data_IF_716347729550
#
_entry.id   IF_716347729550
#
_cell.length_a   1.000
_cell.length_b   1.000
_cell.length_c   1.000
_cell.angle_alpha   90.00
_cell.angle_beta   90.00
_cell.angle_gamma   90.00
#
_symmetry.space_group_name_H-M   'P 1'
#
loop_
_entity.id
_entity.type
_entity.pdbx_description
1 polymer ?
#
# COMPACT_ATOMS: atom_id res chain seq x y z
N UNK A 1 35.70 -32.73 -17.21
CA UNK A 1 34.93 -31.57 -16.52
C UNK A 1 33.79 -30.99 -17.45
N UNK A 2 32.63 -30.67 -17.62
CA UNK A 2 32.06 -30.30 -18.48
C UNK A 2 31.67 -28.72 -17.73
N UNK A 3 32.28 -27.27 -17.81
CA UNK A 3 31.51 -26.09 -17.70
C UNK A 3 30.40 -25.85 -18.30
N UNK A 4 29.26 -25.69 -17.72
CA UNK A 4 27.81 -25.54 -18.21
C UNK A 4 28.31 -23.92 -17.96
N UNK A 5 27.98 -23.28 -19.64
CA UNK A 5 27.29 -21.29 -18.96
C UNK A 5 26.84 -21.44 -18.11
N UNK A 6 27.34 -20.33 -17.16
CA UNK A 6 25.76 -19.84 -16.45
C UNK A 6 24.85 -19.27 -17.37
N UNK A 7 23.89 -19.80 -17.54
CA UNK A 7 22.90 -18.65 -18.23
C UNK A 7 22.49 -17.90 -17.45
N UNK A 8 22.46 -16.63 -17.34
CA UNK A 8 21.51 -15.80 -16.93
C UNK A 8 20.30 -15.43 -17.30
N UNK A 9 19.05 -15.93 -16.23
CA UNK A 9 17.92 -15.14 -16.78
C UNK A 9 17.20 -14.69 -16.45
N UNK A 10 16.12 -13.78 -16.85
CA UNK A 10 15.83 -12.60 -16.42
C UNK A 10 14.25 -12.39 -16.15
N UNK A 11 13.65 -12.58 -15.16
CA UNK A 11 12.20 -12.87 -14.86
C UNK A 11 11.40 -11.72 -15.21
N UNK A 12 10.00 -11.79 -15.49
CA UNK A 12 9.31 -10.67 -15.35
C UNK A 12 9.24 -10.13 -16.39
N UNK A 13 9.50 -10.76 -17.72
CA UNK A 13 9.94 -10.24 -18.92
C UNK A 13 11.32 -9.28 -19.55
N UNK A 14 12.06 -9.37 -18.38
CA UNK A 14 13.54 -8.64 -18.69
C UNK A 14 13.99 -9.73 -20.04
N UNK A 15 15.45 -9.32 -19.87
CA UNK A 15 15.95 -9.54 -21.49
C UNK A 15 17.96 -9.03 -21.04
N UNK A 16 18.42 -9.88 -21.57
CA UNK A 16 19.90 -10.24 -21.55
C UNK A 16 20.49 -8.73 -22.54
N UNK A 17 21.23 -7.85 -21.93
CA UNK A 17 21.75 -6.89 -22.50
C UNK A 17 22.88 -7.03 -23.11
N UNK A 18 23.87 -5.86 -23.31
CA UNK A 18 24.87 -6.72 -24.46
C UNK A 18 25.93 -6.96 -23.04
N UNK A 19 26.16 -6.20 -22.26
CA UNK A 19 26.77 -6.92 -20.93
C UNK A 19 26.61 -7.86 -20.19
N UNK A 20 25.53 -8.84 -20.38
CA UNK A 20 25.52 -9.73 -20.31
C UNK A 20 24.62 -9.89 -18.66
N UNK A 21 24.10 -9.00 -18.41
CA UNK A 21 23.27 -8.38 -16.77
C UNK A 21 21.53 -8.34 -17.63
N UNK A 22 20.77 -8.80 -16.78
CA UNK A 22 19.39 -8.77 -17.10
C UNK A 22 19.19 -6.87 -17.03
N UNK A 23 18.36 -6.79 -17.98
CA UNK A 23 17.97 -5.43 -18.40
C UNK A 23 16.57 -5.08 -18.29
N UNK A 24 15.16 -4.72 -16.59
CA UNK A 24 14.40 -5.19 -16.63
C UNK A 24 13.59 -4.13 -16.92
N UNK A 25 12.40 -4.10 -17.11
CA UNK A 25 11.07 -3.64 -17.70
C UNK A 25 10.05 -3.13 -16.91
N UNK A 26 9.85 -2.05 -16.97
CA UNK A 26 8.62 -1.19 -16.16
C UNK A 26 9.03 -1.42 -14.43
N UNK A 27 8.34 -1.94 -13.77
CA UNK A 27 8.20 -1.70 -12.19
C UNK A 27 9.13 -2.85 -11.60
N UNK A 28 10.33 -3.97 -12.54
CA UNK A 28 11.07 -4.61 -12.08
C UNK A 28 12.19 -4.47 -11.97
N UNK A 29 13.40 -4.97 -10.85
CA UNK A 29 14.87 -4.71 -10.81
C UNK A 29 14.96 -5.81 -9.65
N UNK A 30 16.26 -5.72 -9.52
CA UNK A 30 17.11 -6.99 -9.33
C UNK A 30 17.83 -7.25 -10.61
N UNK A 31 19.32 -8.54 -9.97
CA UNK A 31 20.13 -8.94 -10.61
C UNK A 31 19.42 -9.43 -12.25
N UNK A 32 18.64 -10.49 -11.48
CA UNK A 32 17.22 -10.85 -12.45
C UNK A 32 15.85 -10.63 -12.90
N UNK A 33 15.82 -9.33 -12.29
CA UNK A 33 14.36 -8.78 -12.31
C UNK A 33 13.81 -9.45 -11.75
N UNK A 34 14.17 -10.15 -10.77
CA UNK A 34 13.10 -10.51 -9.51
C UNK A 34 11.94 -9.73 -8.15
N UNK A 35 12.54 -8.33 -8.22
CA UNK A 35 12.05 -7.30 -7.55
C UNK A 35 11.22 -6.22 -7.85
N UNK A 36 10.02 -6.37 -7.10
CA UNK A 36 9.29 -5.30 -7.79
C UNK A 36 9.33 -4.00 -7.57
N UNK A 37 9.63 -3.01 -8.22
CA UNK A 37 9.67 -1.76 -7.83
C UNK A 37 8.43 -1.10 -7.89
N UNK A 38 8.12 -0.73 -6.34
CA UNK A 38 7.17 0.58 -6.23
C UNK A 38 7.27 1.16 -6.34
N UNK A 39 6.49 2.32 -7.16
CA UNK A 39 6.63 3.70 -6.95
C UNK A 39 6.06 3.83 -5.18
N UNK A 40 7.41 4.58 -4.78
CA UNK A 40 6.92 5.41 -3.65
C UNK A 40 5.63 6.27 -3.71
N UNK A 41 4.85 5.83 -2.89
CA UNK A 41 4.12 6.93 -2.95
C UNK A 41 3.64 8.42 -1.71
N UNK A 42 4.43 7.85 -0.89
CA UNK A 42 4.62 9.07 -0.12
C UNK A 42 6.27 9.12 0.19
N UNK A 43 6.33 11.05 0.22
CA UNK A 43 7.53 11.05 0.08
C UNK A 43 8.24 10.95 1.83
N UNK A 44 7.66 10.42 2.54
CA UNK A 44 8.39 9.80 3.70
C UNK A 44 9.20 8.69 4.30
N UNK A 45 10.23 9.33 4.44
CA UNK A 45 11.11 8.45 4.76
C UNK A 45 10.75 8.10 6.52
N UNK A 46 10.83 6.86 6.89
CA UNK A 46 10.54 6.31 8.44
C UNK A 46 11.65 5.99 9.16
N UNK A 47 12.26 6.51 9.67
CA UNK A 47 13.43 6.44 10.42
C UNK A 47 13.41 5.22 11.43
N UNK A 48 13.91 3.94 10.95
CA UNK A 48 13.53 2.47 11.49
C UNK A 48 13.40 2.76 13.50
N UNK A 49 13.83 3.56 13.85
CA UNK A 49 14.46 3.52 15.24
C UNK A 49 13.06 4.59 16.17
N UNK A 50 12.10 5.47 15.58
CA UNK A 50 10.96 5.89 16.48
C UNK A 50 9.99 5.87 15.60
N UNK A 51 10.05 6.46 14.59
CA UNK A 51 8.79 6.47 13.61
C UNK A 51 7.48 5.06 13.79
N UNK A 52 6.35 5.02 14.18
CA UNK A 52 5.58 4.56 13.79
C UNK A 52 3.96 5.51 12.69
N UNK A 53 3.87 4.34 11.67
CA UNK A 53 2.77 4.76 10.88
C UNK A 53 1.79 3.66 11.07
N UNK A 54 0.74 3.86 11.07
CA UNK A 54 -0.58 3.57 11.54
C UNK A 54 -1.52 3.43 9.88
N UNK A 55 -1.44 2.40 9.30
CA UNK A 55 -1.90 2.37 8.47
C UNK A 55 -2.80 1.18 7.91
N UNK A 56 -4.09 2.06 7.34
CA UNK A 56 -5.59 1.16 6.85
C UNK A 56 -5.43 0.27 6.00
N UNK A 57 -5.84 -0.48 5.59
CA UNK A 57 -6.56 -1.35 4.33
C UNK A 57 -8.05 -1.80 4.26
N UNK A 58 -8.73 -0.74 3.34
CA UNK A 58 -10.12 -0.17 4.09
C UNK A 58 -10.72 -1.07 2.28
N UNK A 59 -11.37 -2.36 2.70
CA UNK A 59 -12.75 -2.36 1.16
C UNK A 59 -13.44 -1.79 1.22
N UNK A 60 -14.02 -0.97 0.28
CA UNK A 60 -14.77 0.39 0.18
C UNK A 60 -16.14 0.01 -0.46
N UNK A 61 -16.57 -1.12 0.37
CA UNK A 61 -18.28 -1.44 -0.11
C UNK A 61 -19.01 -1.41 0.68
N UNK A 62 -20.34 -1.03 0.40
CA UNK A 62 -20.99 -0.58 1.16
C UNK A 62 -22.65 -1.46 0.87
N UNK A 63 -22.86 -2.22 1.09
CA UNK A 63 -23.85 -3.33 1.20
C UNK A 63 -24.65 -3.08 2.40
N UNK A 64 -24.90 -2.44 3.15
CA UNK A 64 -25.81 -2.49 4.40
C UNK A 64 -25.26 -1.71 5.41
N UNK A 65 -24.36 -0.24 5.49
CA UNK A 65 -24.23 0.32 6.83
C UNK A 65 -22.83 -0.29 7.41
N UNK A 66 -21.55 -1.15 6.88
CA UNK A 66 -20.33 -1.18 7.28
C UNK A 66 -19.75 -0.23 7.33
N UNK A 67 -19.86 1.06 6.13
CA UNK A 67 -19.07 1.92 6.21
C UNK A 67 -18.89 2.63 7.89
N UNK A 68 -20.22 2.95 8.75
CA UNK A 68 -20.41 3.57 9.99
C UNK A 68 -19.37 2.90 10.57
N UNK A 69 -19.35 1.59 10.98
CA UNK A 69 -19.14 0.54 11.77
C UNK A 69 -17.76 0.55 11.26
N UNK A 70 -16.76 0.89 10.30
CA UNK A 70 -15.61 0.77 10.25
C UNK A 70 -15.07 2.04 10.45
N UNK A 71 -15.45 3.65 9.96
CA UNK A 71 -15.25 4.55 10.48
C UNK A 71 -14.85 4.90 11.44
N UNK A 72 -15.91 4.72 12.47
CA UNK A 72 -16.08 4.15 14.03
C UNK A 72 -15.18 3.82 14.41
N UNK A 73 -14.94 2.25 13.92
CA UNK A 73 -13.45 1.59 14.37
C UNK A 73 -12.26 2.12 14.36
N UNK A 74 -12.16 2.71 13.47
CA UNK A 74 -10.81 3.70 12.86
C UNK A 74 -10.69 4.79 14.02
N UNK A 75 -11.55 5.82 14.11
CA UNK A 75 -11.92 6.33 14.99
C UNK A 75 -11.51 5.79 16.63
N UNK A 76 -12.58 5.01 17.01
CA UNK A 76 -11.86 4.33 17.89
C UNK A 76 -10.35 4.06 18.52
N UNK A 77 -9.60 3.23 17.42
CA UNK A 77 -8.53 2.77 17.45
C UNK A 77 -7.63 3.92 17.28
N UNK A 78 -7.15 5.23 16.34
CA UNK A 78 -6.85 6.43 16.75
C UNK A 78 -6.90 6.92 18.06
N UNK A 79 -7.87 7.52 18.82
CA UNK A 79 -8.03 7.59 20.00
C UNK A 79 -7.55 6.73 20.72
N UNK A 80 -7.78 5.60 20.94
CA UNK A 80 -6.97 4.56 22.18
C UNK A 80 -5.35 4.95 21.67
N UNK A 81 -4.97 5.02 20.87
CA UNK A 81 -3.08 4.89 20.94
C UNK A 81 -2.74 6.67 21.23
N UNK A 82 -3.59 7.48 20.83
CA UNK A 82 -3.21 8.76 21.43
C UNK A 82 -3.57 9.35 22.84
N UNK A 83 -4.58 8.76 23.42
CA UNK A 83 -5.11 8.52 24.94
C UNK A 83 -3.41 7.93 25.67
N UNK A 84 -3.60 6.56 24.90
CA UNK A 84 -2.05 5.96 25.18
C UNK A 84 -0.41 6.33 25.51
N UNK A 85 -0.44 6.60 24.00
CA UNK A 85 1.12 8.01 23.72
C UNK A 85 0.95 8.75 22.92
N UNK A 86 0.97 9.92 23.21
CA UNK A 86 0.88 11.12 22.05
C UNK A 86 1.15 11.76 21.18
N UNK A 87 2.57 10.81 21.01
CA UNK A 87 3.73 11.10 19.91
C UNK A 87 3.96 9.22 19.35
N UNK A 88 3.61 8.54 19.42
CA UNK A 88 3.98 6.86 19.25
C UNK A 88 3.58 6.84 17.64
N UNK A 89 2.59 7.90 16.86
CA UNK A 89 2.28 7.67 15.58
C UNK A 89 2.24 8.56 14.92
N UNK A 90 3.47 9.05 13.92
CA UNK A 90 3.60 9.96 13.30
C UNK A 90 2.93 10.07 11.90
N UNK A 91 2.33 9.25 11.52
CA UNK A 91 1.49 9.10 10.05
C UNK A 91 0.32 7.99 9.90
N UNK A 92 -0.64 8.47 9.91
CA UNK A 92 -2.06 7.62 9.63
C UNK A 92 -2.19 7.84 8.04
N UNK A 93 -1.96 6.93 7.32
CA UNK A 93 -2.31 6.34 5.84
C UNK A 93 -3.67 5.25 6.05
N UNK A 94 -4.05 5.56 5.05
CA UNK A 94 -5.63 4.37 4.80
C UNK A 94 -5.29 4.30 2.50
N UNK A 95 -5.38 2.98 2.44
CA UNK A 95 -5.76 2.77 1.39
C UNK A 95 -6.63 2.39 0.76
N UNK A 96 -7.58 2.83 0.45
CA UNK A 96 -9.02 2.17 0.17
C UNK A 96 -9.35 1.79 -1.64
N UNK A 97 -9.15 0.27 -1.15
CA UNK A 97 -10.04 -1.07 -2.51
C UNK A 97 -10.93 -0.57 -2.60
N UNK A 98 -11.41 0.13 -4.35
CA UNK A 98 -12.37 -0.05 -4.35
C UNK A 98 -13.19 -1.09 -5.68
N UNK A 99 -14.27 -1.23 -6.07
CA UNK A 99 -14.72 -2.55 -7.18
C UNK A 99 -13.70 -2.10 -8.16
N UNK A 100 -13.21 -3.40 -9.17
CA UNK A 100 -12.54 -2.93 -9.90
C UNK A 100 -10.97 -2.16 -9.77
N UNK A 101 -10.26 -2.54 -8.66
CA UNK A 101 -8.90 -2.35 -8.26
C UNK A 101 -8.27 -0.61 -7.96
N UNK A 102 -9.66 0.05 -8.26
CA UNK A 102 -8.81 1.61 -8.19
C UNK A 102 -8.72 1.80 -6.41
N UNK A 103 -7.40 2.24 -6.56
CA UNK A 103 -6.77 2.24 -4.97
C UNK A 103 -6.70 4.20 -4.62
N UNK A 104 -7.53 4.25 -4.34
CA UNK A 104 -7.10 5.73 -3.20
C UNK A 104 -6.22 5.57 -2.42
N UNK A 105 -5.13 7.01 -1.92
CA UNK A 105 -4.63 6.83 -0.71
C UNK A 105 -4.81 7.76 0.08
N UNK A 106 -4.94 7.92 1.02
CA UNK A 106 -4.25 9.33 1.96
C UNK A 106 -3.41 8.87 3.05
N UNK A 107 -2.77 10.03 2.96
CA UNK A 107 -1.64 10.27 4.17
C UNK A 107 -2.11 11.35 5.26
N UNK A 108 -1.76 11.74 6.64
CA UNK A 108 -1.86 12.87 7.23
C UNK A 108 -0.81 12.44 8.39
N UNK A 109 -0.10 13.51 9.27
CA UNK A 109 0.15 13.84 10.40
C UNK A 109 -0.81 14.06 11.55
N UNK A 110 -1.89 15.00 11.51
CA UNK A 110 -2.87 15.16 12.21
C UNK A 110 -4.11 14.02 11.88
N UNK A 111 -4.45 13.53 13.09
CA UNK A 111 -5.38 12.47 12.98
C UNK A 111 -6.88 13.19 12.74
N UNK A 112 -7.47 14.47 12.96
CA UNK A 112 -8.64 15.05 13.25
C UNK A 112 -8.78 15.35 11.33
N UNK A 113 -7.57 15.76 10.54
CA UNK A 113 -7.41 16.05 9.30
C UNK A 113 -7.68 14.53 8.77
N UNK A 114 -6.83 13.58 9.22
CA UNK A 114 -7.09 11.48 8.22
C UNK A 114 -8.35 11.74 8.75
N UNK A 115 -9.80 11.61 9.76
CA UNK A 115 -10.85 11.05 9.99
C UNK A 115 -11.36 12.06 9.11
N UNK A 116 -11.81 13.25 8.98
CA UNK A 116 -12.41 14.13 8.38
C UNK A 116 -11.84 13.58 6.36
N UNK A 117 -11.13 13.47 5.84
CA UNK A 117 -10.54 13.33 5.16
C UNK A 117 -11.29 11.19 4.93
N UNK A 118 -11.08 10.26 5.48
CA UNK A 118 -11.30 9.19 5.36
C UNK A 118 -13.49 9.17 4.92
N UNK A 119 -13.62 10.02 6.27
CA UNK A 119 -15.20 10.19 6.03
C UNK A 119 -15.69 10.60 4.56
N UNK A 120 -15.30 11.84 4.01
CA UNK A 120 -15.19 12.34 2.98
C UNK A 120 -15.08 11.09 1.70
N UNK A 121 -14.68 9.85 1.59
CA UNK A 121 -14.59 9.22 0.95
C UNK A 121 -15.73 8.88 0.52
N UNK A 122 -16.41 8.48 -1.01
CA UNK A 122 -17.75 7.69 -1.44
C UNK A 122 -17.17 6.85 -1.39
N UNK A 123 -17.93 5.52 -0.73
CA UNK A 123 -17.51 3.87 -1.21
C UNK A 123 -18.86 3.82 -2.23
N UNK A 124 -18.66 2.65 -2.69
CA UNK A 124 -18.81 1.97 -3.79
C UNK A 124 -20.06 0.98 -3.59
N UNK A 125 -21.37 1.20 -4.24
CA UNK A 125 -22.05 -0.31 -4.24
C UNK A 125 -22.28 -1.09 -5.49
N UNK A 126 -22.02 -2.18 -5.38
CA UNK A 126 -21.98 -2.97 -6.26
C UNK A 126 -22.48 -4.25 -6.40
N UNK A 127 -23.24 -4.29 -7.40
CA UNK A 127 -24.09 -5.27 -7.27
C UNK A 127 -23.84 -6.97 -7.86
N UNK A 128 -21.57 -6.50 -7.72
CA UNK A 128 -21.35 -8.06 -7.76
C UNK A 128 -20.40 -8.40 -6.98
N UNK A 129 -21.33 -8.88 -5.96
CA UNK A 129 -20.16 -10.10 -4.67
C UNK A 129 -19.21 -11.31 -5.53
N UNK A 130 -18.71 -10.56 -6.77
CA UNK A 130 -17.83 -12.03 -7.18
C UNK A 130 -16.68 -11.38 -7.35
N UNK A 131 -15.55 -11.45 -6.09
CA UNK A 131 -14.27 -12.41 -5.96
C UNK A 131 -13.68 -12.98 -6.87
N UNK A 132 -13.64 -13.18 -8.02
CA UNK A 132 -13.15 -14.63 -9.13
C UNK A 132 -11.83 -14.38 -8.95
#
# INVERSE_FOLDING_TARGET
MLKFPYFQLCDHGGHIGSDGKCVCYGSWDGEFCEHLTCKERSGRTFDTTDETALNFVIRSHDDGGIREQVIQSIDFIINSFEAFNENVIRAYTATFILDGGTKLYFESDDPDVFLKEINEVKWEKSDKCTDK
#
